data_IF_444914143547
#
_entry.id   IF_444914143547
#
_cell.length_a   1.000
_cell.length_b   1.000
_cell.length_c   1.000
_cell.angle_alpha   90.00
_cell.angle_beta   90.00
_cell.angle_gamma   90.00
#
_symmetry.space_group_name_H-M   'P 1'
#
loop_
_entity.id
_entity.type
_entity.pdbx_description
1 polymer ?
#
# COMPACT_ATOMS: atom_id res chain seq x y z
N UNK A 1 11.24 8.56 -4.58
CA UNK A 1 9.72 9.30 -4.56
C UNK A 1 9.26 10.20 -6.06
N UNK A 2 8.71 9.20 -6.80
CA UNK A 2 8.27 9.49 -7.98
C UNK A 2 6.84 9.13 -8.02
N UNK A 3 5.87 9.99 -8.72
CA UNK A 3 4.49 10.28 -8.81
C UNK A 3 4.15 10.90 -10.25
N UNK A 4 3.22 9.85 -10.87
CA UNK A 4 2.45 10.49 -11.84
C UNK A 4 0.78 10.15 -11.80
N UNK A 5 0.53 11.63 -11.44
CA UNK A 5 -0.98 11.70 -11.46
C UNK A 5 -2.20 10.39 -12.01
N UNK A 6 -2.79 9.82 -11.39
CA UNK A 6 -4.03 8.92 -11.81
C UNK A 6 -3.43 7.45 -12.47
N UNK A 7 -1.72 7.33 -12.48
CA UNK A 7 -1.04 6.09 -12.79
C UNK A 7 -0.16 5.11 -11.49
N UNK A 8 0.67 6.07 -10.86
CA UNK A 8 1.58 5.25 -10.16
C UNK A 8 2.05 6.53 -9.38
N UNK A 9 2.19 5.67 -7.76
CA UNK A 9 3.27 6.31 -6.63
C UNK A 9 4.00 5.46 -6.72
N UNK A 10 5.56 5.70 -6.74
CA UNK A 10 6.70 4.55 -6.19
C UNK A 10 7.21 5.82 -4.91
N UNK A 11 7.63 5.03 -3.74
CA UNK A 11 8.27 5.73 -2.44
C UNK A 11 8.99 4.42 -1.93
N UNK A 12 9.82 5.31 -1.10
CA UNK A 12 10.46 4.17 -0.17
C UNK A 12 10.10 4.75 1.50
N UNK A 13 10.40 3.57 2.15
CA UNK A 13 10.56 3.40 3.72
C UNK A 13 11.15 2.72 4.25
N UNK A 14 10.77 3.25 5.75
CA UNK A 14 11.58 2.47 6.95
C UNK A 14 10.80 1.81 8.17
N UNK A 15 10.67 0.47 8.45
CA UNK A 15 9.77 0.49 9.64
C UNK A 15 10.85 0.45 10.89
N UNK A 16 10.32 1.08 12.00
CA UNK A 16 11.18 0.48 13.13
C UNK A 16 10.06 0.57 13.86
N UNK A 17 10.42 -0.46 15.18
CA UNK A 17 9.81 -0.59 16.22
C UNK A 17 10.94 -0.48 17.79
N UNK A 18 10.59 0.18 18.32
CA UNK A 18 11.75 0.63 19.28
C UNK A 18 12.68 1.50 19.21
N UNK A 19 12.23 2.10 18.50
CA UNK A 19 13.39 3.03 17.79
C UNK A 19 14.52 1.85 16.70
N UNK A 20 14.15 0.88 16.82
CA UNK A 20 15.04 -0.17 15.69
C UNK A 20 14.38 -0.26 14.31
N UNK A 21 15.07 -0.10 13.11
CA UNK A 21 14.71 -0.53 12.18
C UNK A 21 15.17 -1.62 11.82
N UNK A 22 13.94 -2.61 11.12
CA UNK A 22 13.66 -4.02 11.09
C UNK A 22 13.41 -3.99 9.86
N UNK A 23 13.30 -3.28 9.00
CA UNK A 23 12.75 -3.25 7.45
C UNK A 23 13.01 -1.80 6.57
N UNK A 24 13.52 -1.88 5.30
CA UNK A 24 13.42 -1.00 4.65
C UNK A 24 12.87 -0.89 3.30
N UNK A 25 12.05 -0.89 2.39
CA UNK A 25 10.95 -1.04 1.39
C UNK A 25 11.28 -0.18 -0.27
N UNK A 26 11.55 -0.49 -1.32
CA UNK A 26 10.74 0.13 -2.37
C UNK A 26 9.06 -0.09 -2.77
N UNK A 27 8.11 0.91 -2.05
CA UNK A 27 6.72 0.71 -2.60
C UNK A 27 6.46 0.80 -3.83
N UNK A 28 5.80 0.43 -4.96
CA UNK A 28 5.13 0.97 -6.21
C UNK A 28 3.66 0.76 -6.20
N UNK A 29 2.79 1.77 -6.14
CA UNK A 29 1.35 1.53 -6.10
C UNK A 29 1.02 2.01 -7.45
N UNK A 30 0.28 0.77 -8.67
CA UNK A 30 -0.27 1.60 -9.87
C UNK A 30 -1.88 1.53 -10.11
N UNK A 31 -2.04 2.11 -10.77
CA UNK A 31 -3.38 2.26 -11.33
C UNK A 31 -3.72 1.95 -12.36
N UNK A 32 -5.14 1.29 -12.53
CA UNK A 32 -5.94 1.01 -14.31
C UNK A 32 -6.97 1.23 -14.03
N UNK A 33 -7.48 1.51 -15.53
CA UNK A 33 -9.22 1.34 -15.28
C UNK A 33 -8.93 -0.14 -15.44
N UNK A 34 -10.66 -0.40 -14.87
CA UNK A 34 -10.82 -2.22 -15.22
C UNK A 34 -12.58 -1.97 -14.65
N UNK A 35 -13.32 -1.97 -15.36
CA UNK A 35 -14.65 -2.38 -15.12
C UNK A 35 -15.17 -1.68 -14.86
N UNK A 36 -15.00 0.05 -15.05
CA UNK A 36 -15.71 1.01 -14.23
C UNK A 36 -15.52 1.52 -13.01
N UNK A 37 -14.20 0.62 -12.32
CA UNK A 37 -13.24 1.08 -11.33
C UNK A 37 -12.01 1.29 -11.52
N UNK A 38 -11.03 0.99 -10.62
CA UNK A 38 -9.72 1.14 -10.44
C UNK A 38 -9.47 -0.27 -9.64
N UNK A 39 -8.13 -0.96 -11.38
CA UNK A 39 -7.21 -1.81 -10.51
C UNK A 39 -5.92 -1.30 -9.43
N UNK A 40 -5.87 -1.37 -8.71
CA UNK A 40 -4.99 -1.04 -7.80
C UNK A 40 -4.06 -2.37 -7.97
N UNK A 41 -2.92 -2.38 -7.93
CA UNK A 41 -1.74 -3.18 -7.98
C UNK A 41 -0.69 -2.19 -7.08
N UNK A 42 -0.26 -3.24 -5.62
CA UNK A 42 0.55 -2.92 -4.68
C UNK A 42 2.05 -3.83 -4.70
N UNK A 43 2.82 -3.54 -5.01
CA UNK A 43 4.38 -4.29 -4.94
C UNK A 43 5.39 -3.66 -4.24
N UNK A 44 5.71 -4.40 -3.51
CA UNK A 44 7.15 -4.36 -2.49
C UNK A 44 8.32 -4.75 -2.55
N UNK A 45 9.43 -4.28 -2.38
CA UNK A 45 10.71 -4.43 -3.46
C UNK A 45 11.30 -4.26 -1.47
N UNK A 46 10.88 -5.36 -0.40
CA UNK A 46 11.65 -5.11 0.81
C UNK A 46 13.40 -6.33 1.30
N UNK A 47 13.97 -5.60 2.22
CA UNK A 47 14.80 -6.50 2.76
C UNK A 47 14.43 -6.15 4.35
N UNK A 48 14.46 -7.19 5.64
CA UNK A 48 14.21 -7.78 6.24
C UNK A 48 15.43 -7.71 6.96
N UNK A 49 15.12 -7.38 8.49
CA UNK A 49 16.22 -7.03 9.32
C UNK A 49 15.78 -7.65 10.18
N UNK A 50 16.43 -9.10 11.30
CA UNK A 50 16.03 -10.12 12.24
C UNK A 50 15.93 -9.12 13.57
N UNK A 51 15.47 -9.15 14.36
CA UNK A 51 13.84 -9.74 14.29
C UNK A 51 12.84 -9.26 13.39
N UNK A 52 12.17 -9.55 12.13
CA UNK A 52 11.04 -8.46 11.79
C UNK A 52 9.75 -9.95 11.68
N UNK A 53 8.88 -8.93 11.20
CA UNK A 53 7.43 -10.33 10.64
C UNK A 53 7.80 -10.23 9.34
N UNK A 54 8.62 -9.94 8.82
CA UNK A 54 8.92 -10.85 7.19
C UNK A 54 8.24 -10.36 6.31
N UNK A 55 8.02 -11.04 5.26
CA UNK A 55 7.08 -10.70 4.12
C UNK A 55 5.68 -10.88 4.56
N UNK A 56 5.88 -12.26 5.59
CA UNK A 56 4.42 -12.75 5.50
C UNK A 56 3.62 -11.77 6.08
N UNK A 57 3.92 -11.13 7.23
CA UNK A 57 3.62 -10.34 7.81
C UNK A 57 3.71 -8.60 7.52
N UNK A 58 4.39 -8.70 6.59
CA UNK A 58 3.71 -7.52 5.71
C UNK A 58 3.44 -7.22 4.70
N UNK A 59 3.03 -8.67 4.29
CA UNK A 59 1.76 -8.76 3.42
C UNK A 59 0.51 -8.72 4.05
N UNK A 60 -0.03 -9.28 5.26
CA UNK A 60 -1.20 -9.07 5.81
C UNK A 60 -1.08 -7.51 6.07
N UNK A 61 -0.80 -7.21 6.81
CA UNK A 61 -0.19 -5.36 7.24
C UNK A 61 -1.22 -4.99 6.28
N UNK A 62 -0.70 -4.80 4.52
CA UNK A 62 -1.01 -4.74 3.67
C UNK A 62 -2.45 -4.50 2.91
N UNK A 63 -2.86 -6.25 3.11
CA UNK A 63 -4.08 -6.72 3.24
C UNK A 63 -5.32 -5.54 3.69
N UNK A 64 -4.49 -6.09 5.00
CA UNK A 64 -5.41 -4.76 5.87
C UNK A 64 -5.60 -3.72 5.73
N UNK A 65 -4.89 -2.67 5.20
CA UNK A 65 -4.89 -1.25 4.90
C UNK A 65 -5.72 -1.06 3.37
N UNK A 66 -5.71 -1.89 2.70
CA UNK A 66 -6.05 -2.00 1.63
C UNK A 66 -7.44 -2.03 1.35
N UNK A 67 -7.79 -3.11 2.37
CA UNK A 67 -9.11 -3.27 2.64
C UNK A 67 -9.45 -2.46 3.41
N UNK A 68 -9.20 -1.57 3.98
CA UNK A 68 -9.67 -0.40 4.80
C UNK A 68 -10.07 0.85 3.61
N UNK A 69 -9.33 0.80 2.85
CA UNK A 69 -9.06 2.25 1.49
C UNK A 69 -10.71 1.94 1.26
N UNK A 70 -10.64 0.56 0.16
CA UNK A 70 -11.83 0.15 -0.32
C UNK A 70 -12.92 0.52 0.49
N UNK A 71 -13.37 -0.02 2.09
CA UNK A 71 -14.78 0.82 2.56
C UNK A 71 -14.96 1.93 2.80
N UNK A 72 -13.78 3.06 2.95
CA UNK A 72 -13.84 4.14 3.14
C UNK A 72 -13.87 4.68 1.12
N UNK A 73 -13.45 4.05 0.22
CA UNK A 73 -13.72 4.95 -1.10
C UNK A 73 -15.20 4.31 -1.20
N UNK A 74 -15.70 3.35 -0.59
CA UNK A 74 -17.21 2.64 -0.88
C UNK A 74 -18.30 4.26 -0.07
N UNK A 75 -17.58 3.97 0.99
CA UNK A 75 -18.23 5.15 1.97
C UNK A 75 -19.10 6.51 1.19
N UNK A 76 -17.35 6.97 0.51
CA UNK A 76 -17.42 8.03 -0.18
C UNK A 76 -18.06 8.46 -1.53
N UNK A 77 -18.00 7.46 -2.21
CA UNK A 77 -18.87 7.09 -3.29
C UNK A 77 -20.35 7.10 -3.23
N UNK A 78 -21.00 6.56 -1.84
CA UNK A 78 -22.13 6.62 -1.85
C UNK A 78 -22.80 8.08 -1.49
N UNK A 79 -21.62 8.70 -0.41
CA UNK A 79 -22.07 10.07 0.34
C UNK A 79 -22.04 11.23 -1.56
N UNK A 80 -21.64 10.87 -2.30
CA UNK A 80 -21.56 11.87 -3.57
C UNK A 80 -22.80 11.60 -4.02
N UNK A 81 -23.56 10.19 -4.57
CA UNK A 81 -23.95 10.25 -5.17
C UNK A 81 -25.66 9.94 -4.63
N UNK A 82 -26.12 10.94 -3.21
CA UNK A 82 -27.08 11.16 -3.03
C UNK A 82 -27.17 12.70 -2.73
#
# INVERSE_FOLDING_TARGET
LDIVPGQRIAFAYTMALDGRIHSASLATVSFAEAGGGTLLTYTEQGAWFAPSDGVDGRREGWEALLAALERILDATARSEAG
#
